data_IF_283800738092
#
_entry.id   IF_283800738092
#
_cell.length_a   1.000
_cell.length_b   1.000
_cell.length_c   1.000
_cell.angle_alpha   90.00
_cell.angle_beta   90.00
_cell.angle_gamma   90.00
#
_symmetry.space_group_name_H-M   'P 1'
#
loop_
_entity.id
_entity.type
_entity.pdbx_description
1 polymer ?
#
# COMPACT_ATOMS: atom_id res chain seq x y z
N UNK A 1 56.09 -57.95 -39.25
CA UNK A 1 56.44 -57.97 -37.84
C UNK A 1 55.90 -57.01 -37.22
N UNK A 2 55.96 -55.46 -37.33
CA UNK A 2 55.57 -54.44 -36.94
C UNK A 2 54.31 -54.23 -36.18
N UNK A 3 53.20 -54.45 -37.01
CA UNK A 3 51.71 -54.56 -36.88
C UNK A 3 51.70 -55.43 -35.01
N UNK A 4 52.05 -56.63 -35.23
CA UNK A 4 51.80 -57.03 -33.32
C UNK A 4 52.17 -55.83 -32.45
N UNK A 5 53.65 -55.43 -32.86
CA UNK A 5 54.26 -54.64 -31.79
C UNK A 5 53.29 -53.43 -31.38
N UNK A 6 52.86 -52.76 -32.44
CA UNK A 6 51.79 -51.32 -31.93
C UNK A 6 50.78 -52.09 -31.72
N UNK A 7 49.98 -52.83 -31.86
CA UNK A 7 48.67 -53.23 -31.03
C UNK A 7 48.67 -53.87 -29.71
N UNK A 8 49.95 -54.42 -29.52
CA UNK A 8 50.41 -54.83 -27.47
C UNK A 8 50.85 -53.21 -27.38
N UNK A 9 51.21 -51.88 -27.78
CA UNK A 9 51.26 -51.13 -27.33
C UNK A 9 50.27 -50.32 -26.60
N UNK A 10 49.46 -50.28 -27.42
CA UNK A 10 48.29 -49.86 -26.98
C UNK A 10 46.85 -50.50 -26.64
N UNK A 11 47.37 -51.96 -26.47
CA UNK A 11 46.55 -52.55 -25.45
C UNK A 11 47.14 -52.40 -23.72
N UNK A 12 48.25 -52.09 -23.68
CA UNK A 12 49.65 -51.49 -22.65
C UNK A 12 48.74 -50.71 -22.02
N UNK A 13 48.64 -49.61 -22.69
CA UNK A 13 48.27 -47.97 -22.60
C UNK A 13 46.93 -48.11 -22.06
N UNK A 14 46.08 -48.55 -22.56
CA UNK A 14 44.59 -48.86 -22.11
C UNK A 14 44.48 -49.45 -20.98
N UNK A 15 45.30 -51.06 -20.37
CA UNK A 15 44.94 -51.05 -19.29
C UNK A 15 45.50 -50.16 -18.11
N UNK A 16 46.81 -49.28 -18.27
CA UNK A 16 47.42 -48.69 -17.93
C UNK A 16 46.56 -47.13 -17.18
N UNK A 17 45.66 -46.75 -18.34
CA UNK A 17 44.76 -46.10 -18.45
C UNK A 17 43.22 -46.48 -17.57
N UNK A 18 43.12 -47.91 -17.46
CA UNK A 18 42.42 -48.50 -16.45
C UNK A 18 42.37 -48.81 -15.32
N UNK A 19 43.52 -48.71 -15.43
CA UNK A 19 44.36 -48.96 -13.53
C UNK A 19 44.50 -47.50 -13.39
N UNK A 20 44.38 -47.07 -13.47
CA UNK A 20 45.05 -45.43 -13.17
C UNK A 20 43.69 -44.71 -12.90
N UNK A 21 42.47 -45.14 -13.91
CA UNK A 21 41.16 -44.67 -12.76
C UNK A 21 40.71 -45.21 -12.06
N UNK A 22 41.64 -46.87 -11.02
CA UNK A 22 40.75 -47.36 -10.59
C UNK A 22 41.70 -47.33 -8.94
N UNK A 23 42.97 -46.38 -9.46
CA UNK A 23 43.50 -45.85 -7.99
C UNK A 23 42.72 -44.30 -7.27
N UNK A 24 41.68 -44.25 -8.28
CA UNK A 24 40.96 -43.14 -7.18
C UNK A 24 40.02 -43.37 -5.94
N UNK A 25 40.80 -42.96 -4.68
CA UNK A 25 40.44 -43.94 -3.74
C UNK A 25 38.85 -43.53 -3.29
N UNK A 26 38.18 -44.43 -3.94
CA UNK A 26 36.50 -43.95 -3.79
C UNK A 26 36.01 -42.94 -2.69
N UNK A 27 36.83 -42.94 -1.74
CA UNK A 27 36.75 -42.28 -0.22
C UNK A 27 36.46 -40.95 -0.12
N UNK A 28 36.52 -40.05 -1.34
CA UNK A 28 36.29 -38.72 -1.55
C UNK A 28 35.28 -38.14 -2.12
N UNK A 29 34.46 -39.05 -2.19
CA UNK A 29 32.96 -38.25 -2.81
C UNK A 29 31.73 -38.65 -2.20
N UNK A 30 31.64 -39.50 -1.33
CA UNK A 30 30.47 -39.31 -0.58
C UNK A 30 30.94 -39.27 1.18
N UNK A 31 31.46 -37.99 1.03
CA UNK A 31 30.68 -37.40 2.33
C UNK A 31 29.14 -37.03 2.03
N UNK A 32 28.33 -37.79 2.54
CA UNK A 32 27.43 -37.98 2.48
C UNK A 32 27.23 -36.63 3.42
N UNK A 33 26.63 -35.30 2.51
CA UNK A 33 26.15 -34.48 3.16
C UNK A 33 24.96 -34.99 4.51
N UNK A 34 25.27 -35.46 5.37
CA UNK A 34 24.28 -35.42 6.54
C UNK A 34 22.90 -34.84 5.94
N UNK A 35 21.76 -35.33 5.41
CA UNK A 35 21.02 -34.45 5.28
C UNK A 35 20.45 -34.20 6.97
N UNK A 36 21.17 -32.82 7.58
CA UNK A 36 20.57 -32.60 8.13
C UNK A 36 18.70 -31.98 8.31
N UNK A 37 17.98 -32.88 8.27
CA UNK A 37 16.75 -32.51 8.35
C UNK A 37 16.25 -31.56 8.63
N UNK A 38 15.66 -30.92 7.67
CA UNK A 38 15.82 -29.30 7.62
C UNK A 38 14.81 -29.41 8.52
N UNK A 39 14.58 -28.51 9.64
CA UNK A 39 13.53 -28.16 10.46
C UNK A 39 12.32 -26.94 9.82
N UNK A 40 10.95 -27.66 10.11
CA UNK A 40 10.04 -27.52 9.44
C UNK A 40 9.22 -26.16 10.23
N UNK A 41 9.49 -25.07 9.48
CA UNK A 41 8.47 -24.26 9.49
C UNK A 41 7.09 -24.17 9.26
N UNK A 42 6.16 -23.92 10.51
CA UNK A 42 4.72 -23.95 10.32
C UNK A 42 4.43 -22.67 10.01
N UNK A 43 4.34 -21.89 10.02
CA UNK A 43 4.69 -20.07 9.54
C UNK A 43 5.37 -19.28 9.87
N UNK A 44 4.94 -18.17 8.52
CA UNK A 44 5.70 -16.52 9.00
C UNK A 44 4.50 -15.58 8.41
N UNK A 45 5.02 -15.06 9.20
CA UNK A 45 4.34 -13.10 9.27
C UNK A 45 5.90 -12.14 8.87
N UNK A 46 4.75 -11.27 8.32
CA UNK A 46 5.21 -10.30 8.02
C UNK A 46 4.49 -8.47 8.43
N UNK A 47 5.64 -7.82 9.07
CA UNK A 47 4.91 -6.98 9.75
C UNK A 47 5.52 -5.57 9.47
N UNK A 48 5.10 -4.91 9.74
CA UNK A 48 5.69 -3.41 9.57
C UNK A 48 5.49 -2.56 8.54
N UNK A 49 4.31 -3.16 7.32
CA UNK A 49 4.04 -3.00 6.28
C UNK A 49 2.78 -2.00 6.31
N UNK A 50 3.18 -0.89 5.67
CA UNK A 50 2.19 0.48 6.02
C UNK A 50 0.63 0.14 4.99
N UNK A 51 -0.44 0.05 5.72
CA UNK A 51 -1.43 -0.14 4.86
C UNK A 51 -1.74 0.78 4.06
N UNK A 52 -2.49 0.34 2.71
CA UNK A 52 -2.34 1.51 1.69
C UNK A 52 -3.39 3.05 1.87
N UNK A 53 -3.32 3.53 1.52
CA UNK A 53 -3.72 5.13 1.60
C UNK A 53 -3.55 6.23 0.87
N UNK A 54 -4.73 6.56 0.17
CA UNK A 54 -5.16 7.61 -1.07
C UNK A 54 -3.71 8.29 -1.17
N UNK A 55 -2.96 8.24 -2.11
CA UNK A 55 -1.82 9.16 -2.36
C UNK A 55 -0.38 9.05 -1.97
N UNK A 56 -0.61 7.95 -0.91
CA UNK A 56 0.99 7.50 -0.53
C UNK A 56 1.58 6.84 -1.26
N UNK A 57 2.80 6.47 -1.14
CA UNK A 57 3.91 5.29 -1.68
C UNK A 57 3.87 4.29 -1.37
N UNK A 58 4.07 3.09 -2.00
CA UNK A 58 4.04 1.52 -1.63
C UNK A 58 4.95 1.76 -0.51
N UNK A 59 5.06 1.00 0.31
CA UNK A 59 5.92 0.45 1.61
C UNK A 59 6.32 -0.47 1.32
N UNK A 60 7.64 -0.82 1.29
CA UNK A 60 8.26 -2.21 0.44
C UNK A 60 9.06 -2.65 1.49
N UNK A 61 8.69 -2.14 3.03
CA UNK A 61 10.01 -2.38 3.99
C UNK A 61 9.62 -3.17 4.97
N UNK A 62 8.72 -4.03 4.95
CA UNK A 62 8.69 -4.96 6.00
C UNK A 62 9.40 -5.54 6.86
N UNK A 63 9.48 -6.01 8.00
CA UNK A 63 10.32 -6.29 9.37
C UNK A 63 9.33 -7.99 9.51
N UNK A 64 10.39 -8.94 9.21
CA UNK A 64 9.88 -10.52 10.56
C UNK A 64 9.82 -10.68 11.84
N UNK A 65 9.37 -10.84 12.92
CA UNK A 65 9.73 -11.51 14.30
C UNK A 65 10.98 -11.39 14.85
N UNK A 66 11.41 -11.16 15.80
CA UNK A 66 12.80 -10.98 16.41
C UNK A 66 12.80 -12.59 16.08
N UNK A 67 13.89 -13.23 16.08
CA UNK A 67 14.25 -15.10 16.29
C UNK A 67 13.59 -15.40 14.99
N UNK A 68 13.06 -15.18 14.16
CA UNK A 68 12.69 -15.45 13.23
C UNK A 68 13.33 -16.44 12.22
N UNK A 69 13.52 -17.60 11.82
CA UNK A 69 14.00 -18.02 10.86
C UNK A 69 13.97 -18.43 9.36
N UNK A 70 13.55 -17.05 9.19
CA UNK A 70 13.38 -16.46 7.83
C UNK A 70 13.60 -15.25 7.64
N UNK A 71 13.93 -14.89 6.23
CA UNK A 71 13.84 -13.51 5.75
C UNK A 71 12.92 -12.83 4.62
N UNK A 72 12.87 -11.64 4.53
CA UNK A 72 12.17 -10.96 3.59
C UNK A 72 13.20 -11.15 2.59
N UNK A 73 12.59 -11.47 0.87
CA UNK A 73 13.53 -11.69 -0.01
C UNK A 73 13.41 -10.11 -0.90
N UNK A 74 11.61 -9.67 -1.23
CA UNK A 74 10.78 -8.96 -1.64
C UNK A 74 9.60 -8.63 -1.73
N UNK A 75 9.08 -7.14 -1.62
CA UNK A 75 7.14 -6.98 -0.88
C UNK A 75 7.42 -6.24 -2.34
N UNK A 76 6.33 -6.79 -3.11
CA UNK A 76 5.56 -5.68 -4.63
C UNK A 76 4.30 -5.27 -3.94
N UNK A 77 3.47 -4.17 -4.74
CA UNK A 77 2.35 -4.12 -4.07
C UNK A 77 1.90 -3.79 -5.99
N UNK A 78 0.52 -3.94 -5.90
CA UNK A 78 -0.07 -4.36 -7.08
C UNK A 78 -1.31 -3.50 -7.15
N UNK A 79 -2.21 -3.19 -8.09
CA UNK A 79 -3.15 -2.45 -8.97
C UNK A 79 -3.83 -4.03 -9.00
N UNK A 80 -5.18 -3.85 -7.77
CA UNK A 80 -5.83 -5.60 -8.51
C UNK A 80 -7.25 -5.03 -9.28
N UNK A 81 -7.56 -4.21 -9.49
CA UNK A 81 -8.79 -3.53 -9.62
C UNK A 81 -8.73 -4.55 -11.21
N UNK A 82 -7.82 -5.20 -12.48
CA UNK A 82 -8.26 -5.95 -13.11
C UNK A 82 -6.65 -6.75 -13.41
N UNK A 83 -6.34 -6.78 -14.30
CA UNK A 83 -4.59 -7.38 -14.64
C UNK A 83 -4.16 -6.76 -13.86
N UNK A 84 -3.13 -7.72 -12.93
CA UNK A 84 -2.14 -7.24 -11.81
C UNK A 84 -0.77 -6.30 -12.52
N UNK A 85 -1.08 -4.87 -12.11
CA UNK A 85 -0.11 -3.99 -12.43
C UNK A 85 0.45 -3.68 -11.45
N UNK A 86 1.93 -3.36 -11.49
CA UNK A 86 3.18 -3.06 -10.48
C UNK A 86 2.31 -1.44 -9.84
N UNK A 87 1.92 -1.53 -8.70
CA UNK A 87 2.11 0.13 -7.94
C UNK A 87 3.06 0.76 -7.64
N UNK A 88 2.94 2.07 -7.57
CA UNK A 88 4.29 2.70 -6.70
C UNK A 88 3.88 3.78 -5.86
N UNK A 89 2.28 3.58 -5.97
CA UNK A 89 1.58 4.87 -5.00
C UNK A 89 -0.19 4.43 -5.55
N UNK A 90 -0.88 4.90 -4.01
CA UNK A 90 -2.04 4.26 -4.39
C UNK A 90 -3.21 4.96 -4.52
N UNK A 91 -4.08 4.68 -5.35
CA UNK A 91 -5.12 5.66 -6.39
C UNK A 91 -6.66 5.59 -5.62
N UNK A 92 -7.28 6.93 -5.48
CA UNK A 92 -8.72 6.24 -4.79
C UNK A 92 -9.58 5.58 -6.38
N UNK A 93 -10.27 4.55 -5.12
CA UNK A 93 -11.58 3.64 -6.01
C UNK A 93 -10.76 2.46 -6.34
N UNK A 94 -9.38 2.07 -5.72
CA UNK A 94 -8.62 0.98 -6.50
C UNK A 94 -8.02 -0.07 -5.29
N UNK A 95 -8.64 -1.60 -5.28
CA UNK A 95 -7.94 -2.45 -4.40
C UNK A 95 -6.66 -3.02 -4.73
N UNK A 96 -5.59 -3.05 -4.06
CA UNK A 96 -4.44 -3.30 -4.01
C UNK A 96 -4.06 -5.24 -3.16
N UNK A 97 -3.19 -5.26 -3.80
CA UNK A 97 -2.63 -6.40 -3.38
C UNK A 97 -1.17 -5.96 -3.26
N UNK A 98 -0.69 -6.38 -1.91
CA UNK A 98 0.70 -6.85 -1.72
C UNK A 98 1.00 -8.72 -1.54
N UNK A 99 2.41 -8.54 -2.31
CA UNK A 99 3.07 -10.00 -2.46
C UNK A 99 4.16 -10.17 -1.79
N UNK A 100 4.81 -10.85 -0.85
CA UNK A 100 5.90 -10.84 -0.19
C UNK A 100 6.11 -12.30 -0.24
N UNK A 101 7.63 -12.09 -0.46
CA UNK A 101 8.44 -13.34 -0.83
C UNK A 101 9.38 -13.61 0.40
N UNK A 102 9.65 -14.54 1.06
CA UNK A 102 10.32 -15.17 2.82
C UNK A 102 11.36 -16.31 1.63
N UNK A 103 12.65 -15.95 2.67
CA UNK A 103 13.13 -17.08 2.13
C UNK A 103 13.62 -17.89 3.78
N UNK A 104 13.57 -18.85 3.85
CA UNK A 104 14.05 -19.19 4.89
C UNK A 104 15.56 -19.39 5.56
N UNK A 105 15.88 -19.70 6.15
CA UNK A 105 17.55 -19.65 6.49
C UNK A 105 17.70 -20.93 6.25
N UNK A 106 19.40 -20.90 6.54
CA UNK A 106 20.07 -22.54 6.16
C UNK A 106 19.93 -23.41 7.08
N UNK A 107 19.00 -24.86 6.74
CA UNK A 107 18.42 -25.41 7.92
C UNK A 107 17.04 -25.60 8.68
N UNK A 108 16.75 -24.61 7.76
CA UNK A 108 15.21 -24.24 7.77
C UNK A 108 14.18 -24.33 6.10
N UNK A 109 12.98 -25.15 6.62
CA UNK A 109 12.18 -24.98 5.23
C UNK A 109 10.94 -24.80 5.82
N UNK A 110 9.76 -24.01 5.16
CA UNK A 110 8.40 -24.07 4.96
C UNK A 110 7.40 -25.83 4.94
N UNK A 111 6.65 -26.00 6.07
CA UNK A 111 6.06 -27.04 6.29
C UNK A 111 4.73 -26.84 4.66
N UNK A 112 4.51 -28.28 4.35
CA UNK A 112 2.99 -28.20 3.21
C UNK A 112 2.07 -27.67 4.54
N UNK A 113 1.19 -26.32 4.04
CA UNK A 113 0.36 -26.30 4.42
C UNK A 113 0.43 -24.95 6.07
N UNK A 114 2.10 -24.53 5.73
CA UNK A 114 2.20 -23.36 6.21
C UNK A 114 1.06 -22.04 6.59
N UNK A 115 1.04 -21.71 7.80
CA UNK A 115 0.16 -20.23 7.84
C UNK A 115 1.02 -18.70 7.58
N UNK A 116 0.64 -18.64 6.83
CA UNK A 116 0.67 -17.03 6.42
C UNK A 116 0.38 -15.78 7.04
N UNK A 117 1.11 -14.74 7.52
CA UNK A 117 0.18 -13.73 7.90
C UNK A 117 1.35 -12.32 7.25
N UNK A 118 0.56 -10.93 7.11
CA UNK A 118 1.05 -9.79 6.86
C UNK A 118 0.24 -8.96 7.99
N UNK A 119 0.62 -8.06 8.19
CA UNK A 119 0.20 -7.12 9.61
C UNK A 119 -0.92 -8.23 10.68
N UNK A 120 -0.59 -9.23 10.79
CA UNK A 120 -1.68 -9.73 11.40
C UNK A 120 -2.73 -10.44 10.73
N UNK A 121 -3.19 -9.95 9.40
CA UNK A 121 -3.87 -10.53 8.72
C UNK A 121 -3.67 -11.38 7.67
N UNK A 122 -4.66 -12.70 8.24
CA UNK A 122 -4.37 -13.86 7.13
C UNK A 122 -3.75 -13.68 5.64
N UNK A 123 -2.67 -14.45 5.05
CA UNK A 123 -2.32 -14.29 3.51
C UNK A 123 -2.70 -15.47 3.41
N UNK A 124 -2.71 -15.96 1.93
CA UNK A 124 -2.54 -16.77 1.20
C UNK A 124 -1.06 -17.46 0.57
N UNK A 125 -0.73 -18.16 0.06
CA UNK A 125 -0.18 -18.77 -0.12
C UNK A 125 0.17 -18.88 -1.60
N UNK A 126 0.83 -18.27 -2.68
CA UNK A 126 0.56 -18.62 -4.15
C UNK A 126 1.60 -19.16 -4.69
N UNK A 127 2.93 -19.13 -4.01
CA UNK A 127 4.37 -19.79 -4.61
C UNK A 127 5.16 -20.34 -3.91
N UNK A 128 5.30 -21.63 -4.39
CA UNK A 128 6.63 -21.80 -3.42
C UNK A 128 7.62 -22.57 -4.13
N UNK A 129 9.03 -22.43 -4.03
CA UNK A 129 10.21 -23.30 -5.12
C UNK A 129 10.01 -24.84 -4.28
N UNK A 130 11.04 -25.69 -5.06
CA UNK A 130 10.31 -26.78 -5.09
C UNK A 130 10.69 -27.70 -3.53
N UNK A 131 12.03 -27.24 -3.10
CA UNK A 131 12.24 -27.44 -1.62
C UNK A 131 11.70 -26.66 -0.40
N UNK A 132 10.78 -26.05 -0.70
CA UNK A 132 10.02 -24.97 -0.19
C UNK A 132 10.92 -24.13 0.88
N UNK A 133 11.70 -23.65 0.84
CA UNK A 133 13.03 -22.94 1.13
C UNK A 133 12.66 -21.47 0.98
N UNK A 134 11.60 -21.40 -0.03
CA UNK A 134 11.24 -19.47 -0.34
C UNK A 134 9.70 -19.66 -0.67
N UNK A 135 9.21 -18.84 -0.41
CA UNK A 135 7.54 -19.25 -0.37
C UNK A 135 7.19 -17.60 -0.91
N UNK A 136 6.18 -17.58 -1.46
CA UNK A 136 5.31 -15.89 -2.04
C UNK A 136 4.21 -16.36 -0.99
N UNK A 137 3.74 -15.40 -0.82
CA UNK A 137 2.32 -15.07 -0.06
C UNK A 137 1.56 -13.78 -0.56
N UNK A 138 0.40 -13.76 -0.46
CA UNK A 138 -0.18 -12.22 -0.58
C UNK A 138 -1.30 -12.24 0.30
N UNK A 139 -1.94 -10.84 0.45
CA UNK A 139 -2.47 -10.40 1.06
C UNK A 139 -3.42 -9.35 0.26
N UNK A 140 -4.98 -9.14 0.42
CA UNK A 140 -5.75 -8.40 -0.45
C UNK A 140 -6.20 -7.24 0.09
N UNK A 141 -6.00 -5.94 -0.23
CA UNK A 141 -7.08 -4.98 0.23
C UNK A 141 -7.96 -4.86 -0.36
N UNK A 142 -9.19 -4.31 -0.04
CA UNK A 142 -10.38 -4.01 -0.33
C UNK A 142 -9.84 -2.28 -1.18
N UNK A 143 -10.90 -2.25 -2.02
CA UNK A 143 -10.65 -0.64 -3.02
C UNK A 143 -10.76 0.47 -2.04
N UNK A 144 -9.91 1.46 -2.54
CA UNK A 144 -10.10 2.37 -1.33
C UNK A 144 -11.08 3.03 -1.69
N UNK A 145 -11.38 4.52 -0.87
CA UNK A 145 -12.35 5.14 -0.91
C UNK A 145 -12.39 5.97 -2.46
N UNK A 146 -13.57 7.09 -2.42
CA UNK A 146 -13.45 7.71 -3.32
C UNK A 146 -11.99 8.97 -3.99
N UNK A 147 -11.92 9.57 -3.10
CA UNK A 147 -10.62 10.30 -2.92
C UNK A 147 -11.63 11.83 -3.03
N UNK A 148 -12.61 11.35 -2.47
CA UNK A 148 -14.04 12.56 -2.96
C UNK A 148 -13.72 13.54 -1.77
N UNK A 149 -13.72 15.16 -1.34
CA UNK A 149 -13.62 16.03 0.10
C UNK A 149 -15.08 16.57 -0.59
N UNK A 150 -16.08 15.47 0.73
CA UNK A 150 -17.64 16.19 0.20
C UNK A 150 -17.65 17.84 1.04
N UNK A 151 -16.88 17.93 2.33
CA UNK A 151 -17.47 19.14 3.12
C UNK A 151 -15.54 19.47 3.34
N UNK A 152 -15.92 21.13 3.50
CA UNK A 152 -15.06 22.10 3.89
C UNK A 152 -15.16 22.59 4.67
N UNK A 153 -14.82 22.56 6.31
CA UNK A 153 -14.89 23.10 7.03
C UNK A 153 -13.46 24.17 7.70
N UNK A 154 -13.54 25.19 7.89
CA UNK A 154 -12.86 25.99 8.43
C UNK A 154 -13.55 26.68 9.80
N UNK A 155 -12.52 26.55 11.10
CA UNK A 155 -12.88 27.22 11.92
C UNK A 155 -11.50 28.37 12.41
N UNK A 156 -11.48 29.14 13.49
CA UNK A 156 -10.47 29.93 14.32
C UNK A 156 -10.16 31.18 13.27
N UNK A 157 -10.76 31.31 12.20
CA UNK A 157 -10.80 32.99 11.49
C UNK A 157 -11.87 33.87 12.47
N UNK A 158 -10.75 34.89 12.61
CA UNK A 158 -11.01 36.00 13.69
C UNK A 158 -12.42 37.06 12.85
N UNK A 159 -13.41 37.26 13.46
CA UNK A 159 -14.83 37.82 13.45
C UNK A 159 -14.22 39.40 12.66
N UNK A 160 -14.43 39.81 11.69
CA UNK A 160 -13.58 41.42 11.55
C UNK A 160 -14.16 42.18 12.38
N UNK A 161 -13.50 43.48 13.09
CA UNK A 161 -13.51 44.55 14.19
C UNK A 161 -12.88 45.58 13.90
N UNK A 162 -13.17 46.87 14.03
CA UNK A 162 -13.14 48.09 13.72
C UNK A 162 -11.77 48.06 14.22
N UNK A 163 -10.25 48.40 13.67
CA UNK A 163 -9.09 48.76 14.27
C UNK A 163 -7.73 46.86 14.50
N UNK A 164 -8.70 46.27 14.20
CA UNK A 164 -7.83 44.81 14.59
C UNK A 164 -7.25 44.58 13.14
N UNK A 165 -6.22 43.65 13.19
CA UNK A 165 -5.82 43.26 12.11
C UNK A 165 -6.20 42.28 11.31
N UNK A 166 -6.04 41.39 10.63
CA UNK A 166 -6.84 40.24 9.44
C UNK A 166 -6.03 38.96 10.28
N UNK A 167 -7.20 38.13 10.48
CA UNK A 167 -6.62 36.97 10.66
C UNK A 167 -6.50 36.14 9.46
N UNK A 168 -4.98 35.75 9.36
CA UNK A 168 -5.08 34.52 8.01
C UNK A 168 -4.70 32.92 8.39
N UNK A 169 -5.15 32.80 10.14
CA UNK A 169 -4.23 31.49 10.47
C UNK A 169 -5.51 30.48 10.19
N UNK A 170 -6.62 30.61 9.84
CA UNK A 170 -8.05 29.85 9.67
C UNK A 170 -7.24 28.15 10.37
N UNK A 171 -8.08 27.11 10.93
CA UNK A 171 -7.83 25.87 10.87
C UNK A 171 -8.65 24.95 10.57
N UNK A 172 -8.40 23.52 10.21
CA UNK A 172 -9.02 23.06 9.25
C UNK A 172 -9.36 21.47 10.47
N UNK A 173 -10.04 20.86 10.38
CA UNK A 173 -10.70 19.72 11.57
C UNK A 173 -9.41 18.71 11.27
N UNK A 174 -9.30 17.97 12.47
CA UNK A 174 -8.19 17.11 12.27
C UNK A 174 -8.52 15.64 11.40
N UNK A 175 -7.02 15.21 10.66
CA UNK A 175 -7.80 14.50 9.39
C UNK A 175 -8.20 14.64 7.92
N UNK A 176 -8.43 15.93 7.91
CA UNK A 176 -8.47 17.13 6.45
C UNK A 176 -7.63 16.45 5.68
N UNK A 177 -7.84 16.33 4.39
CA UNK A 177 -7.82 15.50 3.23
C UNK A 177 -7.23 16.67 2.24
N UNK A 178 -7.22 18.41 3.23
CA UNK A 178 -6.88 19.91 2.18
C UNK A 178 -6.15 20.35 3.14
N UNK A 179 -5.30 21.42 2.81
CA UNK A 179 -4.58 22.68 3.36
C UNK A 179 -5.79 23.83 2.86
N UNK A 180 -5.13 24.76 3.35
CA UNK A 180 -6.01 26.25 3.21
C UNK A 180 -5.07 27.51 3.37
N UNK A 181 -5.24 28.02 2.69
CA UNK A 181 -4.84 29.66 3.04
C UNK A 181 -5.92 30.80 2.45
N UNK A 182 -5.60 31.80 3.68
CA UNK A 182 -6.61 32.53 3.71
C UNK A 182 -6.54 34.04 3.54
N UNK A 183 -7.38 34.82 2.57
CA UNK A 183 -6.63 36.23 2.37
C UNK A 183 -8.26 37.22 2.87
N UNK A 184 -7.63 38.33 3.09
CA UNK A 184 -9.35 39.35 3.89
C UNK A 184 -8.87 40.54 2.43
N UNK A 185 -9.94 41.13 1.94
CA UNK A 185 -10.56 41.82 1.07
C UNK A 185 -11.65 43.10 1.16
N UNK A 186 -11.34 43.98 0.81
CA UNK A 186 -11.73 45.14 1.15
C UNK A 186 -13.25 44.90 -0.26
N UNK A 187 -14.22 44.64 0.43
CA UNK A 187 -15.06 44.09 -0.94
C UNK A 187 -16.13 45.98 -1.16
N UNK A 188 -15.64 46.72 -0.63
CA UNK A 188 -16.38 47.92 -1.29
C UNK A 188 -16.40 48.61 -2.95
N UNK A 189 -15.39 47.82 -3.83
CA UNK A 189 -15.07 48.19 -5.13
C UNK A 189 -13.92 47.27 -5.79
N UNK A 190 -14.55 46.84 -6.70
CA UNK A 190 -13.61 45.24 -7.84
C UNK A 190 -12.65 46.61 -8.82
N UNK A 191 -11.64 45.40 -8.43
CA UNK A 191 -10.99 44.54 -8.15
C UNK A 191 -10.90 44.75 -6.57
N UNK A 192 -11.17 43.42 -5.63
CA UNK A 192 -11.26 43.83 -4.37
C UNK A 192 -9.76 43.91 -4.23
N UNK A 193 -9.55 44.95 -3.34
CA UNK A 193 -7.50 45.25 -2.80
C UNK A 193 -7.72 44.15 -1.42
N UNK A 194 -6.32 43.57 -1.29
CA UNK A 194 -6.46 43.14 -0.07
C UNK A 194 -6.12 44.15 0.82
N UNK A 195 -6.49 43.28 1.72
CA UNK A 195 -6.37 44.42 3.46
C UNK A 195 -5.45 43.60 4.40
N UNK A 196 -4.77 44.60 5.43
CA UNK A 196 -3.88 43.88 6.12
C UNK A 196 -5.36 44.37 7.50
N UNK A 197 -6.08 44.86 7.50
CA UNK A 197 -6.61 45.49 9.35
C UNK A 197 -7.82 45.77 8.56
N UNK A 198 -8.82 45.83 9.73
CA UNK A 198 -10.34 46.42 9.51
C UNK A 198 -10.58 47.82 9.96
N UNK A 199 -11.16 48.74 8.98
CA UNK A 199 -12.13 49.89 8.90
C UNK A 199 -13.34 50.07 9.14
N UNK A 200 -13.84 51.11 9.82
CA UNK A 200 -15.45 51.57 10.29
C UNK A 200 -15.90 51.77 8.58
N UNK A 201 -17.31 51.24 8.46
CA UNK A 201 -18.18 51.64 7.43
C UNK A 201 -17.81 50.58 6.07
N UNK A 202 -16.68 49.98 6.11
CA UNK A 202 -16.44 49.05 5.14
C UNK A 202 -16.84 47.40 4.91
N UNK A 203 -17.42 47.03 3.98
CA UNK A 203 -17.51 45.89 4.08
C UNK A 203 -16.22 45.02 3.92
N UNK A 204 -16.37 43.44 4.42
CA UNK A 204 -15.07 42.91 4.18
C UNK A 204 -15.69 41.36 3.71
N UNK A 205 -14.19 40.69 2.63
CA UNK A 205 -14.67 39.54 2.47
C UNK A 205 -13.54 39.03 2.94
N UNK A 206 -13.72 37.46 3.34
CA UNK A 206 -12.90 36.71 3.49
C UNK A 206 -12.76 35.54 2.55
N UNK A 207 -11.32 35.30 1.53
CA UNK A 207 -11.23 34.00 0.65
C UNK A 207 -10.81 33.35 1.46
N UNK A 208 -11.07 31.55 1.07
CA UNK A 208 -10.29 30.92 1.21
C UNK A 208 -9.68 30.47 0.31
N UNK A 209 -8.74 29.63 0.39
CA UNK A 209 -7.87 29.18 -0.95
C UNK A 209 -7.66 27.35 -0.72
N UNK A 210 -8.00 26.93 -0.61
CA UNK A 210 -7.57 25.25 -0.30
C UNK A 210 -7.64 24.66 -1.39
N UNK A 211 -6.36 23.43 -1.01
CA UNK A 211 -5.93 22.61 -1.91
C UNK A 211 -5.80 21.19 -1.68
N UNK A 212 -6.65 20.29 -2.11
CA UNK A 212 -6.57 19.02 -2.00
C UNK A 212 -5.42 18.22 -1.59
N UNK A 213 -5.66 17.14 -0.47
CA UNK A 213 -3.83 16.46 -0.66
C UNK A 213 -3.69 15.89 -2.01
N UNK A 214 -2.56 14.97 -2.00
CA UNK A 214 -2.03 13.87 -3.20
C UNK A 214 -3.02 13.03 -3.45
N UNK A 215 -3.92 12.75 -4.33
CA UNK A 215 -4.78 11.89 -4.88
C UNK A 215 -6.23 11.78 -4.16
N UNK A 216 -6.60 12.99 -3.35
CA UNK A 216 -8.08 13.84 -3.15
C UNK A 216 -8.57 14.93 -4.36
N UNK A 217 -9.93 14.73 -4.36
CA UNK A 217 -10.18 16.47 -5.32
C UNK A 217 -11.63 16.37 -4.28
N UNK A 218 -12.00 17.92 -4.95
CA UNK A 218 -13.32 18.38 -3.90
C UNK A 218 -14.19 18.46 -4.50
N UNK A 219 -15.16 17.30 -4.22
CA UNK A 219 -16.73 16.99 -4.89
C UNK A 219 -17.44 17.87 -5.40
N UNK A 220 -17.83 17.96 -6.68
CA UNK A 220 -18.42 18.68 -7.57
C UNK A 220 -19.92 19.44 -6.47
N UNK A 221 -20.47 18.63 -5.65
CA UNK A 221 -21.55 19.28 -4.29
C UNK A 221 -20.73 19.77 -3.10
N UNK A 222 -19.81 19.20 -3.25
CA UNK A 222 -19.13 20.25 -1.89
C UNK A 222 -19.84 21.17 -1.19
N UNK A 223 -19.90 20.98 0.09
CA UNK A 223 -19.71 22.35 0.67
C UNK A 223 -19.18 22.67 1.81
N UNK A 224 -19.22 23.70 1.74
CA UNK A 224 -18.52 25.09 2.12
C UNK A 224 -18.78 25.71 3.50
N UNK A 225 -18.21 25.67 4.82
CA UNK A 225 -18.32 26.25 5.69
C UNK A 225 -16.78 27.26 6.79
N UNK A 226 -17.22 28.68 6.94
CA UNK A 226 -16.27 29.22 7.66
C UNK A 226 -16.72 29.65 9.12
N UNK A 227 -16.61 29.62 9.85
CA UNK A 227 -16.64 29.43 11.52
C UNK A 227 -18.37 29.21 11.69
N UNK A 228 -18.69 28.09 10.95
CA UNK A 228 -19.97 27.16 11.14
C UNK A 228 -20.73 28.44 9.85
N UNK A 229 -20.69 29.19 9.33
CA UNK A 229 -21.48 29.94 8.31
C UNK A 229 -21.07 28.99 6.95
N UNK A 230 -22.57 29.17 5.94
CA UNK A 230 -21.84 28.63 4.91
C UNK A 230 -21.10 29.67 3.84
N UNK A 231 -20.21 29.43 3.29
CA UNK A 231 -19.78 30.01 2.07
C UNK A 231 -20.12 29.35 0.68
N UNK A 232 -19.73 30.53 -0.29
CA UNK A 232 -19.76 30.01 -1.57
C UNK A 232 -18.55 30.01 -2.41
N UNK A 233 -18.63 28.78 -3.25
CA UNK A 233 -17.44 28.88 -4.20
C UNK A 233 -17.60 29.14 -5.23
N UNK A 234 -16.19 30.18 -5.50
CA UNK A 234 -16.33 30.78 -6.71
C UNK A 234 -15.13 30.48 -8.11
N UNK A 235 -14.24 30.02 -7.16
CA UNK A 235 -13.39 29.04 -8.68
C UNK A 235 -12.67 27.70 -8.25
N UNK A 236 -12.39 26.64 -9.28
CA UNK A 236 -11.96 25.76 -8.94
C UNK A 236 -10.92 25.22 -10.04
N UNK A 237 -9.94 24.55 -10.29
CA UNK A 237 -9.48 24.33 -11.58
C UNK A 237 -10.17 23.27 -12.12
N UNK A 238 -9.52 22.44 -12.85
CA UNK A 238 -10.24 21.46 -14.43
C UNK A 238 -10.62 20.02 -13.36
N UNK A 239 -9.78 19.54 -12.43
CA UNK A 239 -9.26 18.52 -11.66
C UNK A 239 -9.77 18.68 -10.42
N UNK A 240 -10.35 20.16 -10.07
CA UNK A 240 -10.58 20.19 -8.58
C UNK A 240 -9.98 19.75 -7.50
N UNK A 241 -8.18 19.93 -7.53
CA UNK A 241 -7.33 19.87 -6.98
C UNK A 241 -7.31 21.08 -5.90
N UNK A 242 -7.71 21.88 -6.72
CA UNK A 242 -7.68 23.18 -5.73
C UNK A 242 -8.98 24.22 -6.25
N UNK A 243 -9.80 24.96 -4.95
CA UNK A 243 -10.79 25.54 -4.79
C UNK A 243 -10.40 26.85 -4.16
N UNK A 244 -11.36 27.74 -4.70
CA UNK A 244 -11.51 29.12 -3.67
C UNK A 244 -13.37 29.50 -3.65
N UNK A 245 -13.46 29.53 -2.21
CA UNK A 245 -14.94 30.14 -1.39
C UNK A 245 -14.69 31.03 -0.77
N UNK A 246 -15.83 32.11 -0.56
CA UNK A 246 -15.69 33.07 0.17
C UNK A 246 -16.74 33.04 0.65
N UNK A 247 -16.81 33.92 2.11
CA UNK A 247 -17.33 34.93 3.02
C UNK A 247 -17.75 36.14 3.14
N UNK A 248 -18.61 37.20 2.86
CA UNK A 248 -19.13 37.67 2.89
C UNK A 248 -19.13 38.81 4.55
N UNK A 249 -19.02 39.96 4.92
CA UNK A 249 -19.47 40.60 5.90
C UNK A 249 -20.20 41.75 5.66
N UNK A 250 -20.96 42.24 6.12
CA UNK A 250 -21.41 43.65 6.09
C UNK A 250 -20.64 44.75 6.58
N UNK A 251 -20.41 45.82 5.74
CA UNK A 251 -19.74 47.40 6.25
C UNK A 251 -20.07 46.94 7.98
N UNK A 252 -19.01 47.18 8.82
CA UNK A 252 -18.27 47.51 10.39
C UNK A 252 -18.78 48.86 10.66
N UNK A 253 -20.08 48.92 11.55
CA UNK A 253 -20.50 49.86 12.38
C UNK A 253 -19.89 50.24 13.75
N UNK A 254 -19.26 51.14 13.98
CA UNK A 254 -19.36 51.21 15.31
C UNK A 254 -20.25 51.29 16.03
N UNK A 255 -19.89 50.59 17.15
CA UNK A 255 -21.02 50.51 18.32
C UNK A 255 -20.91 51.80 19.13
N UNK A 256 -22.05 52.56 19.25
CA UNK A 256 -22.01 53.52 20.17
C UNK A 256 -22.59 52.94 21.03
N UNK A 257 -21.91 53.07 22.52
CA UNK A 257 -22.10 52.77 23.51
C UNK A 257 -23.28 53.59 24.00
N UNK A 258 -24.29 53.07 24.52
CA UNK A 258 -25.70 53.82 24.68
C UNK A 258 -25.27 53.57 25.94
N UNK A 259 -24.92 55.00 26.79
CA UNK A 259 -24.94 55.54 27.45
C UNK A 259 -26.31 56.18 27.62
N UNK A 260 -27.68 55.23 28.09
CA UNK A 260 -28.77 56.09 28.65
C UNK A 260 -28.05 55.67 30.51
N UNK A 261 -27.99 57.00 30.90
CA UNK A 261 -28.12 57.43 32.02
C UNK A 261 -29.44 57.86 32.27
N UNK A 262 -30.38 57.12 32.30
CA UNK A 262 -32.13 57.07 32.66
C UNK A 262 -31.87 56.79 34.14
N UNK A 263 -32.04 57.37 35.13
CA UNK A 263 -31.76 57.84 36.69
C UNK A 263 -33.49 56.78 36.91
N UNK A 264 -32.79 55.57 37.87
CA UNK A 264 -34.67 55.05 38.24
C UNK A 264 -35.59 56.09 38.82
N UNK A 265 -37.18 56.09 38.36
CA UNK A 265 -37.76 56.66 39.39
C UNK A 265 -38.54 55.39 40.03
N UNK A 266 -38.27 55.16 41.33
CA UNK A 266 -38.78 53.91 42.13
C UNK A 266 -40.71 54.10 42.06
N UNK A 267 -40.83 53.27 41.85
CA UNK A 267 -42.40 53.08 41.76
C UNK A 267 -42.33 51.28 42.44
N UNK A 268 -42.69 51.10 43.67
CA UNK A 268 -43.37 49.57 44.11
C UNK A 268 -44.70 49.03 43.50
N UNK A 269 -44.26 47.68 43.81
CA UNK A 269 -45.49 46.51 44.28
C UNK A 269 -46.09 46.12 42.94
N UNK A 270 -46.12 44.66 42.95
CA UNK A 270 -46.52 43.61 43.78
C UNK A 270 -46.63 42.01 43.08
N UNK A 271 -45.80 41.24 44.31
CA UNK A 271 -46.02 40.02 44.17
C UNK A 271 -47.15 39.29 43.12
N UNK A 272 -46.90 38.50 42.23
CA UNK A 272 -47.34 37.00 42.29
C UNK A 272 -46.97 35.78 41.52
N UNK A 273 -46.59 35.07 42.02
CA UNK A 273 -46.41 33.45 42.52
C UNK A 273 -47.42 33.05 41.43
N UNK A 274 -46.44 32.55 39.90
CA UNK A 274 -47.30 30.84 39.67
C UNK A 274 -46.24 30.20 39.62
N UNK A 275 -46.63 28.56 39.84
CA UNK A 275 -45.37 27.94 39.91
C UNK A 275 -46.48 26.59 38.21
N UNK A 276 -45.94 26.64 37.19
CA UNK A 276 -46.12 24.96 36.92
C UNK A 276 -44.74 24.70 36.09
N UNK A 277 -44.15 23.84 35.89
CA UNK A 277 -44.46 22.25 35.62
C UNK A 277 -43.60 21.95 34.75
N UNK A 278 -42.52 20.79 34.76
CA UNK A 278 -41.82 20.28 34.48
C UNK A 278 -42.30 19.39 33.58
N UNK A 279 -42.10 19.39 32.33
CA UNK A 279 -42.42 17.87 31.31
C UNK A 279 -41.18 16.99 30.76
N UNK A 280 -40.54 16.03 31.29
CA UNK A 280 -39.87 15.11 31.16
C UNK A 280 -40.52 14.43 30.17
N UNK A 281 -39.91 14.29 28.76
CA UNK A 281 -40.69 13.57 27.45
C UNK A 281 -38.86 12.34 27.43
N UNK A 282 -39.43 11.12 28.03
CA UNK A 282 -38.46 10.16 27.42
C UNK A 282 -38.45 10.21 26.16
N UNK A 283 -37.56 10.17 25.28
CA UNK A 283 -37.38 9.06 24.00
C UNK A 283 -37.32 8.05 24.38
N UNK A 284 -37.46 7.03 23.75
CA UNK A 284 -37.83 5.65 23.55
C UNK A 284 -36.90 4.97 22.51
N UNK A 285 -35.61 4.56 22.96
CA UNK A 285 -34.90 3.39 21.32
C UNK A 285 -35.37 2.93 20.92
N UNK A 286 -36.00 2.55 19.74
CA UNK A 286 -35.79 1.44 18.78
C UNK A 286 -34.22 1.04 18.23
N UNK A 287 -34.48 0.21 18.66
CA UNK A 287 -33.72 -1.57 17.92
C UNK A 287 -34.30 -1.52 16.72
N UNK A 288 -33.73 -1.54 15.52
CA UNK A 288 -33.85 -1.86 14.41
C UNK A 288 -32.48 -3.31 14.25
N UNK A 289 -33.25 -4.47 14.34
CA UNK A 289 -32.63 -5.67 13.80
C UNK A 289 -32.56 -5.67 12.42
N UNK A 290 -31.36 -5.90 11.82
CA UNK A 290 -30.97 -6.10 10.65
C UNK A 290 -30.57 -7.57 10.50
N UNK A 291 -31.56 -8.32 9.71
CA UNK A 291 -31.30 -9.76 8.88
C UNK A 291 -30.32 -9.59 8.26
N UNK A 292 -28.93 -10.25 8.42
CA UNK A 292 -27.98 -10.62 7.60
C UNK A 292 -27.96 -11.74 6.59
N UNK A 293 -28.91 -11.59 5.58
CA UNK A 293 -28.73 -13.02 4.18
C UNK A 293 -27.38 -12.35 3.92
N UNK A 294 -27.14 -13.70 4.12
CA UNK A 294 -25.51 -14.62 3.36
C UNK A 294 -25.98 -14.87 2.19
N UNK A 295 -25.58 -14.32 1.18
CA UNK A 295 -24.98 -14.62 -0.24
C UNK A 295 -23.47 -15.11 -0.32
N UNK A 296 -23.28 -16.20 -0.46
CA UNK A 296 -21.93 -16.84 -0.87
C UNK A 296 -21.59 -16.69 -2.30
N UNK A 297 -20.73 -15.52 -2.79
CA UNK A 297 -20.20 -15.47 -4.38
C UNK A 297 -19.44 -16.76 -4.66
N UNK A 298 -20.19 -17.69 -5.54
CA UNK A 298 -19.44 -18.69 -5.99
C UNK A 298 -18.31 -18.28 -7.20
N UNK A 299 -16.92 -18.65 -6.64
CA UNK A 299 -15.88 -18.60 -6.67
C UNK A 299 -16.09 -19.70 -8.26
N UNK A 300 -15.61 -18.87 -9.26
CA UNK A 300 -15.44 -19.92 -10.75
C UNK A 300 -13.87 -19.81 -10.43
N UNK A 301 -13.13 -20.97 -10.16
CA UNK A 301 -12.01 -21.57 -10.07
C UNK A 301 -11.27 -21.33 -11.57
N UNK A 302 -10.68 -20.09 -12.23
CA UNK A 302 -9.91 -20.43 -13.78
C UNK A 302 -8.99 -21.37 -13.37
N UNK A 303 -8.87 -22.48 -13.93
CA UNK A 303 -7.72 -23.47 -13.87
C UNK A 303 -6.42 -22.85 -15.02
N UNK A 304 -5.45 -22.18 -14.17
CA UNK A 304 -4.36 -22.18 -15.21
C UNK A 304 -3.71 -23.47 -15.20
N UNK A 305 -3.61 -23.43 -16.91
CA UNK A 305 -2.81 -24.72 -17.17
C UNK A 305 -1.44 -24.40 -16.78
N UNK A 306 -0.65 -25.66 -15.91
CA UNK A 306 0.30 -25.91 -15.49
C UNK A 306 1.77 -26.12 -16.48
N UNK A 307 2.37 -24.91 -17.33
CA UNK A 307 3.14 -24.89 -18.16
C UNK A 307 4.76 -25.56 -17.20
N UNK A 308 4.15 -27.12 -17.48
CA UNK A 308 5.68 -27.53 -16.63
C UNK A 308 7.11 -27.59 -17.75
N UNK A 309 7.57 -26.64 -17.42
CA UNK A 309 9.32 -26.12 -17.88
C UNK A 309 9.80 -27.26 -17.69
N UNK A 310 10.07 -28.59 -17.71
CA UNK A 310 11.15 -29.46 -17.43
C UNK A 310 12.15 -29.07 -17.67
N UNK A 311 12.96 -27.99 -17.16
CA UNK A 311 14.61 -27.30 -17.41
C UNK A 311 14.87 -29.25 -17.02
N UNK A 312 15.26 -29.75 -17.85
CA UNK A 312 16.36 -31.05 -17.60
C UNK A 312 17.07 -30.89 -16.93
N UNK A 313 17.90 -31.20 -16.01
CA UNK A 313 18.74 -31.22 -14.98
C UNK A 313 20.04 -30.70 -15.97
N UNK A 314 20.63 -29.31 -15.83
CA UNK A 314 22.05 -28.83 -16.58
C UNK A 314 22.89 -30.34 -16.36
N UNK A 315 23.10 -31.01 -15.04
CA UNK A 315 23.98 -32.03 -15.20
C UNK A 315 23.57 -33.53 -15.54
N UNK A 316 22.19 -33.54 -15.95
CA UNK A 316 21.71 -34.88 -16.99
C UNK A 316 22.03 -34.18 -18.32
N UNK A 317 21.85 -33.12 -18.79
CA UNK A 317 22.35 -32.69 -20.13
C UNK A 317 23.47 -32.93 -20.79
N UNK A 318 24.53 -32.26 -19.31
CA UNK A 318 26.15 -32.60 -19.46
C UNK A 318 26.82 -34.51 -19.53
N UNK A 319 26.00 -35.28 -19.25
CA UNK A 319 25.77 -36.31 -18.64
C UNK A 319 25.87 -36.91 -20.36
N UNK A 320 24.64 -36.63 -21.30
CA UNK A 320 23.92 -36.94 -22.05
C UNK A 320 25.22 -37.08 -23.38
N UNK A 321 25.67 -35.41 -23.00
CA UNK A 321 26.42 -34.74 -24.22
C UNK A 321 28.15 -35.99 -24.07
N UNK A 322 28.36 -36.38 -22.92
CA UNK A 322 29.55 -36.92 -22.51
C UNK A 322 29.62 -37.97 -23.16
N UNK A 323 28.15 -39.42 -22.82
CA UNK A 323 28.54 -40.30 -22.96
C UNK A 323 28.27 -40.29 -24.90
N UNK A 324 27.31 -39.13 -25.30
CA UNK A 324 27.30 -39.31 -26.90
C UNK A 324 28.85 -39.12 -27.82
N UNK A 325 29.62 -38.17 -27.14
CA UNK A 325 31.01 -37.85 -27.41
C UNK A 325 32.12 -39.28 -26.95
N UNK A 326 31.57 -39.80 -26.05
CA UNK A 326 32.53 -41.24 -25.85
C UNK A 326 32.41 -41.95 -26.55
N UNK A 327 31.27 -42.74 -27.18
CA UNK A 327 30.36 -42.73 -28.42
C UNK A 327 30.89 -42.90 -29.76
N UNK A 328 31.19 -41.95 -29.80
CA UNK A 328 31.49 -41.45 -31.31
C UNK A 328 33.35 -41.36 -30.93
N UNK A 329 33.76 -41.28 -30.08
CA UNK A 329 35.26 -41.52 -30.28
C UNK A 329 35.32 -43.31 -30.53
N UNK A 330 34.92 -43.64 -29.72
CA UNK A 330 34.82 -45.46 -30.08
C UNK A 330 34.78 -45.99 -31.31
N UNK A 331 33.38 -45.29 -31.84
CA UNK A 331 33.43 -45.57 -33.34
C UNK A 331 34.20 -45.34 -34.24
N UNK A 332 34.96 -44.15 -34.05
CA UNK A 332 36.14 -43.44 -35.37
C UNK A 332 37.14 -44.15 -35.19
N UNK A 333 37.71 -45.38 -33.48
CA UNK A 333 38.85 -45.42 -33.26
C UNK A 333 38.66 -47.09 -34.42
N UNK A 334 37.10 -47.59 -33.82
CA UNK A 334 36.89 -49.04 -34.85
C UNK A 334 37.09 -48.87 -36.13
N UNK A 335 36.43 -47.79 -36.92
CA UNK A 335 36.69 -47.58 -38.21
C UNK A 335 38.01 -47.93 -38.60
N UNK A 336 38.67 -46.90 -37.52
CA UNK A 336 40.28 -47.10 -38.19
C UNK A 336 40.99 -48.43 -38.37
N UNK A 337 40.58 -48.81 -37.18
CA UNK A 337 41.08 -50.27 -36.70
C UNK A 337 40.69 -51.23 -38.09
N UNK A 338 39.23 -50.99 -38.25
CA UNK A 338 38.92 -52.15 -39.83
C UNK A 338 39.49 -51.40 -41.12
N UNK A 339 39.60 -50.54 -41.25
CA UNK A 339 40.28 -49.86 -42.40
C UNK A 339 41.92 -49.81 -42.29
N UNK A 340 42.62 -50.23 -41.53
CA UNK A 340 44.09 -50.97 -41.17
C UNK A 340 43.76 -52.25 -41.40
N UNK A 341 43.30 -52.68 -41.57
CA UNK A 341 43.09 -54.56 -41.34
C UNK A 341 42.28 -55.01 -43.18
N UNK A 342 41.81 -54.36 -44.24
CA UNK A 342 42.03 -54.69 -45.53
C UNK A 342 43.35 -54.01 -46.05
#
# INVERSE_FOLDING_TARGET
MKMKAITKRIIAVIIAVLMLASLIPATSVFAAKDKFKDTLLSSAEVTGLTAPKIGADVDTTGTVPSGSKYSIVKVNWFDASGVLTKATSFEAGKPYRVSVEVKANDGYKFQSGASFKINGSTATETNANTDRTEITFIFQYPALGDGLIKSVKITDITTPKIGADVDTKGSVPSGSNYSIRVKWFDSTIAPFPEVSSFSEGKPYRVAVYATANKGYSFDKKATYAINGKTATETSANSDRTEITFILDYAALKKTENATSSKKPAATSSKVTEESSEIVEETSSEEEIVSETESTTPSSTVSVYEKTNNNLLDVNLVILIIAIVALLCITAVVVTIIIKKKK
#
